data_IF_849551890891
#
_entry.id   IF_849551890891
#
_cell.length_a   1.000
_cell.length_b   1.000
_cell.length_c   1.000
_cell.angle_alpha   90.00
_cell.angle_beta   90.00
_cell.angle_gamma   90.00
#
_symmetry.space_group_name_H-M   'P 1'
#
loop_
_entity.id
_entity.type
_entity.pdbx_description
1 polymer ?
#
# COMPACT_ATOMS: atom_id res chain seq x y z
N UNK A 1 10.31 73.95 38.73
CA UNK A 1 10.86 73.61 37.10
C UNK A 1 10.24 72.69 36.18
N UNK A 2 10.02 73.14 35.10
CA UNK A 2 8.97 72.74 33.98
C UNK A 2 9.71 71.99 33.45
N UNK A 3 9.24 70.93 33.06
CA UNK A 3 8.68 70.77 31.73
C UNK A 3 7.90 69.83 31.08
N UNK A 4 6.45 70.04 30.71
CA UNK A 4 5.35 69.67 29.78
C UNK A 4 6.38 68.70 28.67
N UNK A 5 5.38 67.85 27.99
CA UNK A 5 4.97 68.04 26.46
C UNK A 5 4.57 66.60 26.18
N UNK A 6 3.02 66.44 26.31
CA UNK A 6 2.08 65.76 25.27
C UNK A 6 2.35 64.56 25.06
N UNK A 7 0.83 63.89 25.38
CA UNK A 7 -0.57 63.74 24.84
C UNK A 7 -0.52 62.85 22.96
N UNK A 8 -0.62 61.17 23.58
CA UNK A 8 -1.46 61.00 22.43
C UNK A 8 -2.54 60.12 22.94
N UNK A 9 -3.65 60.06 23.44
CA UNK A 9 -4.32 58.93 23.73
C UNK A 9 -5.01 58.39 21.89
N UNK A 10 -4.62 56.67 22.53
CA UNK A 10 -5.75 56.32 21.42
C UNK A 10 -6.33 54.92 21.76
N UNK A 11 -7.90 55.48 21.70
CA UNK A 11 -8.69 54.02 22.12
C UNK A 11 -8.25 53.18 20.81
N UNK A 12 -8.39 51.69 22.09
CA UNK A 12 -8.63 50.26 20.72
C UNK A 12 -8.82 49.21 21.92
N UNK A 13 -10.44 49.28 21.74
CA UNK A 13 -11.01 47.87 21.96
C UNK A 13 -10.98 46.87 20.89
N UNK A 14 -10.64 45.71 21.78
CA UNK A 14 -10.62 44.65 21.05
C UNK A 14 -10.74 43.39 22.04
N UNK A 15 -11.72 43.08 21.50
CA UNK A 15 -12.21 41.41 21.90
C UNK A 15 -11.25 40.45 22.12
N UNK A 16 -10.57 40.03 23.32
CA UNK A 16 -10.20 38.44 23.49
C UNK A 16 -10.86 37.65 23.61
N UNK A 17 -11.56 37.12 22.31
CA UNK A 17 -11.74 36.11 22.10
C UNK A 17 -10.58 35.02 22.20
N UNK A 18 -10.51 33.95 22.95
CA UNK A 18 -9.64 33.55 23.05
C UNK A 18 -9.98 31.76 21.96
N UNK A 19 -8.79 32.43 21.00
CA UNK A 19 -8.43 31.51 20.24
C UNK A 19 -7.65 30.27 20.66
N UNK A 20 -8.76 28.86 21.33
CA UNK A 20 -7.68 27.91 21.36
C UNK A 20 -7.23 27.56 19.85
N UNK A 21 -5.62 27.31 20.02
CA UNK A 21 -4.63 27.01 19.12
C UNK A 21 -5.14 25.17 19.04
N UNK A 22 -6.54 24.97 18.08
CA UNK A 22 -6.53 23.70 17.49
C UNK A 22 -4.96 22.74 17.44
N UNK A 23 -4.61 22.19 18.59
CA UNK A 23 -3.71 21.02 18.72
C UNK A 23 -3.81 20.29 17.71
N UNK A 24 -3.21 20.25 16.45
CA UNK A 24 -2.57 19.10 16.04
C UNK A 24 -3.71 17.84 15.42
N UNK A 25 -4.52 17.88 14.24
CA UNK A 25 -5.09 17.21 13.67
C UNK A 25 -3.62 16.82 12.59
N UNK A 26 -2.51 16.32 13.35
CA UNK A 26 -1.31 15.74 12.64
C UNK A 26 -1.10 14.31 12.08
N UNK A 27 -2.02 13.42 12.79
CA UNK A 27 -1.93 11.92 12.51
C UNK A 27 -2.34 11.39 11.32
N UNK A 28 -2.70 12.09 10.29
CA UNK A 28 -3.07 11.78 8.78
C UNK A 28 -1.87 11.29 8.07
N UNK A 29 -0.35 11.45 8.15
CA UNK A 29 0.39 11.51 7.68
C UNK A 29 1.47 10.35 8.33
N UNK A 30 1.69 9.53 9.03
CA UNK A 30 2.13 8.47 9.97
C UNK A 30 2.35 7.16 9.06
N UNK A 31 3.64 6.65 8.91
CA UNK A 31 3.42 5.67 8.73
C UNK A 31 3.51 4.23 9.37
N UNK A 32 2.39 3.02 9.12
CA UNK A 32 1.87 2.33 10.02
C UNK A 32 2.91 1.64 10.66
N UNK A 33 4.52 2.07 10.28
CA UNK A 33 5.17 0.65 11.34
C UNK A 33 5.79 2.13 12.05
N UNK A 34 5.70 3.18 12.12
CA UNK A 34 5.80 3.87 13.61
C UNK A 34 4.43 4.21 14.44
N UNK A 35 3.45 3.70 13.94
CA UNK A 35 2.11 3.46 14.76
C UNK A 35 2.30 2.02 15.61
N UNK A 36 2.99 1.02 15.04
CA UNK A 36 3.06 -0.24 15.87
C UNK A 36 4.03 0.26 16.10
N UNK A 37 5.43 0.52 16.21
CA UNK A 37 6.67 0.79 17.21
C UNK A 37 6.00 1.54 18.94
N UNK A 38 5.55 2.83 18.18
CA UNK A 38 4.42 3.38 19.10
C UNK A 38 4.10 2.73 20.51
N UNK A 39 3.03 1.75 19.43
CA UNK A 39 2.44 1.33 20.83
C UNK A 39 3.18 0.10 21.37
N UNK A 40 4.75 -0.30 20.55
CA UNK A 40 5.56 -1.87 21.66
C UNK A 40 6.08 -0.96 21.96
N UNK A 41 6.40 0.47 22.69
CA UNK A 41 6.86 1.47 23.35
C UNK A 41 6.11 1.53 24.80
N UNK A 42 4.76 0.99 24.79
CA UNK A 42 4.12 1.13 26.27
C UNK A 42 3.63 -0.14 25.99
N UNK A 43 3.87 -1.35 25.59
CA UNK A 43 3.84 -2.92 25.93
C UNK A 43 4.86 -3.10 26.54
N UNK A 44 5.11 -4.53 27.35
CA UNK A 44 5.75 -5.17 27.82
C UNK A 44 7.33 -5.33 27.18
N UNK A 45 8.25 -5.32 27.85
CA UNK A 45 9.85 -5.61 27.07
C UNK A 45 9.90 -6.61 26.07
N UNK A 46 8.88 -7.71 26.48
CA UNK A 46 9.32 -8.88 25.19
C UNK A 46 8.80 -8.42 24.20
N UNK A 47 7.70 -7.90 24.18
CA UNK A 47 6.86 -6.92 22.40
C UNK A 47 7.78 -6.35 21.86
N UNK A 48 9.01 -5.61 22.61
CA UNK A 48 9.97 -4.94 21.79
C UNK A 48 11.09 -5.73 21.61
N UNK A 49 11.44 -6.81 22.31
CA UNK A 49 12.41 -8.24 22.26
C UNK A 49 11.70 -8.74 20.97
N UNK A 50 10.79 -8.88 20.48
CA UNK A 50 10.16 -9.78 19.49
C UNK A 50 10.19 -8.98 18.10
N UNK A 51 9.78 -7.79 18.28
CA UNK A 51 9.78 -7.04 17.52
C UNK A 51 11.37 -6.61 16.57
N UNK A 52 12.41 -6.39 17.79
CA UNK A 52 13.85 -6.16 17.28
C UNK A 52 14.19 -7.44 16.64
N UNK A 53 14.05 -9.03 17.04
CA UNK A 53 14.71 -10.36 16.34
C UNK A 53 14.28 -9.81 15.21
N UNK A 54 12.78 -9.72 14.57
CA UNK A 54 12.08 -10.00 13.68
C UNK A 54 12.54 -8.81 12.69
N UNK A 55 12.69 -7.19 12.66
CA UNK A 55 13.32 -6.66 12.04
C UNK A 55 14.97 -6.48 12.36
N UNK A 56 15.46 -7.30 12.45
CA UNK A 56 17.08 -7.81 12.10
C UNK A 56 16.99 -8.72 11.70
N UNK A 57 16.16 -10.07 11.91
CA UNK A 57 16.01 -10.91 10.70
C UNK A 57 15.74 -10.82 9.39
N UNK A 58 14.84 -9.81 9.61
CA UNK A 58 14.75 -9.42 8.00
C UNK A 58 15.67 -8.49 7.47
N UNK A 59 16.48 -7.39 7.48
CA UNK A 59 17.37 -7.39 7.45
C UNK A 59 18.50 -8.01 6.99
N UNK A 60 18.98 -8.89 8.04
CA UNK A 60 19.46 -10.27 7.82
C UNK A 60 19.47 -11.00 6.30
N UNK A 61 17.90 -11.32 5.95
CA UNK A 61 17.71 -12.16 5.03
C UNK A 61 17.60 -11.42 3.86
N UNK A 62 17.47 -9.61 4.20
CA UNK A 62 18.08 -8.89 2.68
C UNK A 62 19.44 -8.80 2.04
N UNK A 63 20.32 -8.62 3.37
CA UNK A 63 21.45 -8.68 3.31
C UNK A 63 22.05 -10.16 2.33
N UNK A 64 21.70 -11.52 3.11
CA UNK A 64 21.95 -12.25 2.36
C UNK A 64 21.67 -12.37 1.12
N UNK A 65 20.33 -12.29 0.77
CA UNK A 65 20.36 -12.14 -0.76
C UNK A 65 21.36 -11.27 -1.67
N UNK A 66 21.11 -10.18 -1.48
CA UNK A 66 22.28 -9.06 -1.93
C UNK A 66 23.68 -9.71 -2.03
N UNK A 67 24.02 -10.68 -1.26
CA UNK A 67 24.98 -11.42 -1.16
C UNK A 67 25.08 -12.36 -2.17
N UNK A 68 24.10 -13.10 -2.57
CA UNK A 68 24.00 -14.26 -3.20
C UNK A 68 23.81 -13.57 -4.46
N UNK A 69 23.17 -12.53 -4.76
CA UNK A 69 22.69 -12.20 -6.29
C UNK A 69 24.11 -11.07 -6.64
N UNK A 70 25.10 -10.86 -5.55
CA UNK A 70 26.10 -10.38 -6.32
C UNK A 70 27.22 -11.46 -6.33
N UNK A 71 27.24 -12.78 -5.55
CA UNK A 71 27.94 -13.62 -6.28
C UNK A 71 27.97 -14.36 -7.88
N UNK A 72 26.61 -14.35 -7.73
CA UNK A 72 25.96 -15.38 -9.20
C UNK A 72 26.45 -14.11 -10.49
N UNK A 73 26.22 -13.46 -10.25
CA UNK A 73 27.07 -12.23 -11.12
C UNK A 73 28.32 -12.99 -11.90
N UNK A 74 28.19 -13.19 -12.94
CA UNK A 74 29.82 -13.59 -13.87
C UNK A 74 30.30 -11.90 -14.19
N UNK A 75 31.76 -11.53 -13.64
CA UNK A 75 32.79 -10.22 -13.53
C UNK A 75 34.14 -11.19 -14.47
N UNK A 76 33.75 -10.34 -15.56
CA UNK A 76 35.36 -10.16 -16.12
C UNK A 76 36.60 -9.30 -15.97
N UNK A 77 36.02 -8.11 -15.91
CA UNK A 77 36.51 -6.64 -15.45
C UNK A 77 37.55 -6.93 -14.14
N UNK A 78 38.78 -7.02 -14.08
CA UNK A 78 39.85 -7.05 -13.08
C UNK A 78 39.14 -5.62 -11.75
N UNK A 79 38.77 -4.96 -12.09
CA UNK A 79 38.16 -3.57 -11.53
C UNK A 79 36.96 -3.92 -11.33
N UNK A 80 36.16 -3.65 -11.82
CA UNK A 80 34.61 -4.35 -11.55
C UNK A 80 34.83 -5.59 -10.12
N UNK A 81 35.53 -6.34 -10.28
CA UNK A 81 35.86 -7.74 -9.96
C UNK A 81 36.20 -7.98 -8.35
N UNK A 82 37.51 -6.58 -8.09
CA UNK A 82 37.81 -6.01 -6.91
C UNK A 82 36.78 -5.35 -6.70
N UNK A 83 35.98 -4.47 -6.93
CA UNK A 83 34.96 -3.37 -6.01
C UNK A 83 34.21 -4.36 -5.93
N UNK A 84 33.93 -5.52 -6.04
CA UNK A 84 32.83 -6.49 -5.74
C UNK A 84 33.11 -7.33 -4.37
N UNK A 85 34.61 -7.65 -4.28
CA UNK A 85 35.36 -8.25 -3.29
C UNK A 85 35.12 -7.29 -2.09
N UNK A 86 35.58 -5.96 -2.73
CA UNK A 86 35.23 -5.32 -1.27
C UNK A 86 33.93 -4.83 -1.00
N UNK A 87 32.95 -4.75 -1.43
CA UNK A 87 31.38 -4.84 -1.28
C UNK A 87 30.96 -6.22 -0.39
N UNK A 88 31.47 -7.24 -1.20
CA UNK A 88 30.85 -8.49 -0.21
C UNK A 88 31.89 -8.75 1.09
N UNK A 89 32.80 -8.02 1.06
CA UNK A 89 33.66 -8.12 2.30
C UNK A 89 33.01 -7.35 3.40
N UNK A 90 32.60 -6.04 3.18
CA UNK A 90 31.92 -4.97 4.00
C UNK A 90 30.46 -5.92 4.13
N UNK A 91 29.63 -6.11 3.74
CA UNK A 91 28.24 -6.79 3.53
C UNK A 91 28.05 -7.57 4.44
N UNK A 92 28.99 -8.91 4.23
CA UNK A 92 29.28 -9.99 5.10
C UNK A 92 29.47 -9.32 6.63
N UNK A 93 30.61 -8.46 6.72
CA UNK A 93 30.55 -8.00 8.18
C UNK A 93 29.60 -7.11 8.49
N UNK A 94 28.91 -6.93 7.79
CA UNK A 94 27.72 -5.84 8.64
C UNK A 94 26.54 -6.73 8.67
N UNK A 95 26.38 -8.36 7.91
CA UNK A 95 25.56 -9.41 8.40
C UNK A 95 26.05 -10.23 9.57
N UNK A 96 26.92 -10.31 10.13
CA UNK A 96 27.75 -11.26 11.20
C UNK A 96 27.39 -10.10 12.26
N UNK A 97 27.23 -8.64 11.92
CA UNK A 97 27.01 -7.54 13.21
C UNK A 97 25.61 -7.88 13.67
N UNK A 98 24.87 -8.43 12.38
CA UNK A 98 23.26 -8.69 13.41
C UNK A 98 23.25 -9.38 13.21
N UNK A 99 23.82 -10.84 13.19
CA UNK A 99 23.43 -11.72 14.02
C UNK A 99 24.11 -11.97 14.90
N UNK A 100 25.60 -11.48 15.68
CA UNK A 100 25.23 -11.20 16.95
C UNK A 100 24.73 -10.04 17.73
N UNK A 101 23.73 -9.13 16.88
CA UNK A 101 23.21 -8.17 17.52
C UNK A 101 21.60 -9.04 18.24
N UNK A 102 21.23 -9.89 17.53
CA UNK A 102 20.49 -10.38 17.31
C UNK A 102 20.51 -12.00 18.35
N UNK A 103 21.96 -12.79 18.46
CA UNK A 103 22.17 -13.51 19.63
C UNK A 103 22.27 -12.47 21.37
N UNK A 104 22.63 -11.33 21.45
CA UNK A 104 22.89 -10.92 22.78
C UNK A 104 21.43 -10.21 23.28
N UNK A 105 20.16 -9.64 22.22
CA UNK A 105 19.10 -9.80 22.10
C UNK A 105 18.53 -10.80 22.57
N UNK A 106 19.13 -12.03 22.13
CA UNK A 106 18.23 -13.54 22.74
C UNK A 106 18.57 -13.84 24.26
N UNK A 107 19.80 -13.70 24.09
CA UNK A 107 20.41 -13.84 25.56
C UNK A 107 19.67 -12.70 26.77
N UNK A 108 18.92 -12.21 25.83
CA UNK A 108 18.36 -11.08 27.21
C UNK A 108 18.58 -9.64 27.33
N UNK A 109 19.73 -9.33 26.41
CA UNK A 109 20.15 -7.94 26.49
C UNK A 109 18.96 -6.98 26.65
N UNK A 110 18.86 -5.80 27.44
CA UNK A 110 17.27 -4.84 27.19
C UNK A 110 17.72 -4.42 25.63
N UNK A 111 16.43 -4.30 25.36
CA UNK A 111 16.06 -3.42 24.00
C UNK A 111 14.59 -2.46 23.82
N UNK A 112 15.40 -1.04 23.17
CA UNK A 112 14.02 -0.21 23.03
C UNK A 112 13.87 -0.43 21.28
N UNK A 113 12.90 -0.22 20.80
CA UNK A 113 12.33 0.19 19.29
C UNK A 113 11.85 1.60 19.73
N UNK A 114 12.11 1.92 19.02
CA UNK A 114 11.90 3.96 19.12
C UNK A 114 11.74 4.21 17.50
N UNK A 115 11.09 5.53 17.94
CA UNK A 115 10.18 5.91 15.93
C UNK A 115 10.14 7.17 16.04
N UNK A 116 10.99 8.19 16.02
CA UNK A 116 11.12 9.35 15.88
C UNK A 116 10.47 10.10 14.62
N UNK A 117 9.54 10.02 14.88
CA UNK A 117 8.68 11.03 13.10
C UNK A 117 9.73 12.55 12.94
N UNK A 118 10.18 12.92 11.79
CA UNK A 118 9.96 12.19 10.22
C UNK A 118 10.71 10.94 10.09
N UNK A 119 11.70 10.60 11.20
CA UNK A 119 12.86 9.58 10.69
C UNK A 119 12.43 8.25 11.25
N UNK A 120 13.32 7.43 10.75
CA UNK A 120 13.22 5.84 11.24
C UNK A 120 13.22 4.95 12.18
N UNK A 121 12.54 3.95 12.02
CA UNK A 121 12.80 2.55 13.56
C UNK A 121 14.31 2.90 13.59
N UNK A 122 14.36 2.44 14.76
CA UNK A 122 15.79 2.12 15.24
C UNK A 122 15.61 1.66 16.21
N UNK A 123 16.43 0.37 16.85
CA UNK A 123 16.92 -0.26 17.77
C UNK A 123 17.73 -0.16 18.21
N UNK A 124 17.81 0.08 19.62
CA UNK A 124 18.68 0.71 20.40
C UNK A 124 18.71 0.01 21.65
N UNK A 125 19.71 -1.05 21.80
CA UNK A 125 20.52 -1.41 22.93
C UNK A 125 21.85 -1.02 23.76
N UNK A 126 22.06 -1.46 24.87
CA UNK A 126 22.97 -0.54 25.46
C UNK A 126 24.50 -0.51 24.82
N UNK A 127 24.81 -1.21 23.80
CA UNK A 127 26.02 -0.76 23.34
C UNK A 127 25.65 -0.52 21.52
N UNK A 128 24.67 -0.73 21.18
CA UNK A 128 24.35 -0.31 19.79
C UNK A 128 23.23 0.28 19.03
N UNK A 129 23.36 1.55 18.08
CA UNK A 129 21.97 1.78 17.38
C UNK A 129 22.05 1.45 16.14
N UNK A 130 20.96 0.52 15.76
CA UNK A 130 20.89 0.02 14.59
C UNK A 130 19.46 0.81 13.59
N UNK A 131 19.71 1.36 12.65
CA UNK A 131 18.59 1.72 11.89
C UNK A 131 17.56 0.69 11.15
N UNK A 132 16.77 0.79 11.30
CA UNK A 132 15.70 -0.46 10.65
C UNK A 132 15.58 -0.07 9.16
N UNK A 133 16.65 -0.27 8.31
CA UNK A 133 16.35 -0.20 6.63
C UNK A 133 16.33 -1.13 6.04
N UNK A 134 16.15 -0.88 4.25
CA UNK A 134 16.32 -1.49 3.42
C UNK A 134 17.99 -1.66 3.33
N UNK A 135 18.58 -2.76 2.72
CA UNK A 135 20.11 -2.95 2.25
C UNK A 135 20.01 -2.16 0.88
N UNK A 136 18.25 -2.37 0.13
CA UNK A 136 18.34 -2.22 -1.63
C UNK A 136 17.76 -0.54 -1.78
N UNK A 137 18.28 -0.16 -2.73
CA UNK A 137 17.53 0.98 -3.52
C UNK A 137 16.03 0.88 -3.91
N UNK A 138 15.76 0.72 -2.73
CA UNK A 138 14.32 0.45 -2.91
C UNK A 138 13.14 1.37 -1.99
N UNK A 139 11.98 0.77 -1.97
CA UNK A 139 10.53 2.21 -1.70
C UNK A 139 11.11 1.28 -0.19
N UNK A 140 11.27 2.18 0.77
CA UNK A 140 11.35 1.57 2.69
C UNK A 140 10.21 0.99 3.03
N UNK A 141 9.02 1.72 2.69
CA UNK A 141 7.94 0.99 2.74
C UNK A 141 7.33 -0.21 2.66
N UNK A 142 8.20 -1.05 1.47
CA UNK A 142 7.73 -2.36 1.17
C UNK A 142 8.66 -3.61 1.94
N UNK A 143 9.61 -2.72 2.77
CA UNK A 143 10.94 -3.51 3.70
C UNK A 143 9.96 -3.53 5.32
N UNK A 144 9.45 -1.95 5.87
CA UNK A 144 8.39 -1.89 6.64
C UNK A 144 7.21 -2.75 6.89
N UNK A 145 6.78 -3.04 5.42
CA UNK A 145 5.50 -3.94 5.65
C UNK A 145 6.13 -5.14 5.84
N UNK A 146 7.23 -5.89 5.61
CA UNK A 146 7.54 -7.26 5.51
C UNK A 146 7.51 -6.93 7.19
N UNK A 147 8.50 -6.54 7.75
CA UNK A 147 9.06 -6.32 9.11
C UNK A 147 7.69 -6.66 9.58
N UNK A 148 6.50 -5.70 9.51
CA UNK A 148 5.73 -5.93 10.43
C UNK A 148 4.41 -7.01 10.17
N UNK A 149 4.86 -7.36 9.04
CA UNK A 149 3.77 -8.56 8.82
C UNK A 149 4.08 -9.73 9.27
N UNK A 150 5.89 -9.97 9.26
CA UNK A 150 6.58 -10.86 9.92
C UNK A 150 6.26 -11.22 11.73
N UNK A 151 5.96 -9.75 11.81
CA UNK A 151 6.23 -9.40 13.48
C UNK A 151 4.53 -10.00 13.99
N UNK A 152 3.68 -9.21 13.14
CA UNK A 152 2.50 -9.63 13.38
C UNK A 152 1.50 -11.30 13.60
N UNK A 153 2.62 -11.62 12.19
CA UNK A 153 2.18 -13.44 12.49
C UNK A 153 2.56 -14.16 13.42
N UNK A 154 4.25 -14.16 13.60
CA UNK A 154 4.56 -13.98 15.25
C UNK A 154 3.96 -13.95 16.67
N UNK A 155 3.83 -12.74 16.89
CA UNK A 155 2.45 -11.67 17.80
C UNK A 155 1.43 -12.20 17.65
N UNK A 156 0.43 -12.82 16.96
CA UNK A 156 -0.81 -13.03 16.96
C UNK A 156 -1.58 -11.50 17.05
N UNK A 157 -0.98 -10.61 16.19
CA UNK A 157 -1.85 -9.26 15.87
C UNK A 157 -3.31 -9.86 15.47
N UNK A 158 -4.09 -8.60 16.69
CA UNK A 158 -5.64 -8.96 16.08
C UNK A 158 -5.86 -8.06 15.31
N UNK A 159 -6.49 -8.46 14.47
CA UNK A 159 -7.27 -7.69 13.21
C UNK A 159 -8.14 -6.45 13.37
N UNK A 160 -7.86 -5.67 14.15
CA UNK A 160 -8.10 -4.54 14.34
C UNK A 160 -7.81 -3.02 15.04
N UNK A 161 -6.26 -3.92 15.47
CA UNK A 161 -6.33 -2.93 16.94
C UNK A 161 -4.62 -2.12 16.17
N UNK A 162 -4.20 -2.37 14.80
CA UNK A 162 -3.43 -1.63 13.88
C UNK A 162 -3.89 -1.40 12.62
N UNK A 163 -5.44 -1.30 12.23
CA UNK A 163 -5.82 -1.58 10.71
C UNK A 163 -5.45 -2.83 10.66
N UNK A 164 -6.53 -3.28 9.45
CA UNK A 164 -5.76 -5.12 8.72
C UNK A 164 -4.40 -4.95 8.06
N UNK A 165 -3.49 -5.20 9.01
CA UNK A 165 -1.75 -5.77 8.02
C UNK A 165 -2.30 -6.72 6.82
N UNK A 166 -3.21 -7.17 6.89
CA UNK A 166 -3.38 -7.88 4.81
C UNK A 166 -3.89 -6.59 4.09
N UNK A 167 -4.66 -5.81 4.48
CA UNK A 167 -5.44 -4.67 3.62
C UNK A 167 -3.61 -3.59 2.98
N UNK A 168 -2.74 -3.84 3.83
CA UNK A 168 -2.08 -2.96 3.23
C UNK A 168 -0.24 -3.47 2.88
N UNK A 169 -0.12 -4.57 3.31
CA UNK A 169 0.51 -5.23 2.08
C UNK A 169 0.16 -5.81 1.01
N UNK A 170 -0.96 -6.16 0.70
CA UNK A 170 -1.43 -6.81 -0.77
C UNK A 170 -1.56 -5.86 -1.44
N UNK A 171 -2.09 -4.61 -0.96
CA UNK A 171 -2.85 -3.56 -1.88
C UNK A 171 -1.27 -2.61 -2.36
N UNK A 172 -0.11 -2.86 -1.56
CA UNK A 172 1.38 -2.07 -2.18
C UNK A 172 1.84 -2.91 -3.41
N UNK A 173 1.59 -4.30 -2.80
CA UNK A 173 2.71 -5.67 -3.91
C UNK A 173 1.39 -5.25 -4.94
N UNK A 174 -0.02 -4.78 -5.28
CA UNK A 174 -0.47 -4.97 -6.33
C UNK A 174 0.18 -3.43 -7.36
N UNK A 175 0.60 -2.40 -6.85
CA UNK A 175 1.12 -1.40 -7.08
C UNK A 175 2.40 -1.63 -8.17
N UNK A 176 2.57 -1.15 -9.30
CA UNK A 176 3.95 -1.27 -10.26
C UNK A 176 3.51 0.25 -10.72
N UNK A 177 4.76 0.54 -10.17
CA UNK A 177 5.45 2.24 -10.49
C UNK A 177 6.65 1.87 -11.84
N UNK A 178 6.77 1.82 -13.00
CA UNK A 178 7.62 2.20 -13.68
C UNK A 178 7.79 2.89 -14.76
N UNK A 179 8.64 3.93 -15.35
CA UNK A 179 8.99 5.42 -15.61
C UNK A 179 8.10 5.24 -17.07
N UNK A 180 7.82 4.16 -17.58
CA UNK A 180 6.76 4.05 -18.91
C UNK A 180 5.58 3.45 -18.62
N UNK A 181 4.97 3.24 -17.81
CA UNK A 181 3.32 2.06 -17.54
C UNK A 181 2.67 2.66 -16.72
N UNK A 182 3.20 4.06 -15.79
CA UNK A 182 2.32 4.96 -14.88
C UNK A 182 2.09 4.31 -13.73
N UNK A 183 0.97 4.94 -13.15
CA UNK A 183 0.81 4.21 -11.65
C UNK A 183 -0.39 3.12 -12.03
N UNK A 184 -0.21 2.13 -11.76
CA UNK A 184 -1.30 0.82 -12.16
C UNK A 184 -1.01 0.01 -10.59
N UNK A 185 -2.69 -0.19 -10.66
CA UNK A 185 -2.89 -1.18 -9.52
C UNK A 185 -3.26 -2.67 -10.33
N UNK A 186 -2.67 -3.32 -10.05
CA UNK A 186 -3.08 -4.76 -10.55
C UNK A 186 -3.58 -5.84 -9.73
N UNK A 187 -5.05 -6.04 -10.62
CA UNK A 187 -6.13 -7.61 -9.74
C UNK A 187 -5.00 -9.07 -9.88
N UNK A 188 -5.54 -9.80 -9.02
CA UNK A 188 -4.93 -11.21 -9.17
C UNK A 188 -5.65 -11.73 -10.63
N UNK A 189 -6.89 -11.24 -11.01
CA UNK A 189 -7.77 -11.58 -12.31
C UNK A 189 -7.00 -11.13 -13.46
N UNK A 190 -6.14 -10.54 -13.66
CA UNK A 190 -5.50 -9.96 -14.94
C UNK A 190 -5.67 -8.60 -14.81
N UNK A 191 -6.51 -8.09 -14.25
CA UNK A 191 -7.38 -6.13 -14.62
C UNK A 191 -6.01 -5.51 -13.94
N UNK A 192 -5.24 -4.15 -14.64
CA UNK A 192 -4.39 -3.42 -14.36
C UNK A 192 -4.88 -2.22 -14.46
N UNK A 193 -5.46 -1.27 -13.66
CA UNK A 193 -6.03 -0.19 -13.51
C UNK A 193 -4.75 1.10 -13.38
N UNK A 194 -4.66 1.45 -14.41
CA UNK A 194 -3.37 2.76 -14.65
C UNK A 194 -3.99 4.39 -14.04
N UNK A 195 -3.47 4.74 -12.84
CA UNK A 195 -3.66 6.18 -12.97
C UNK A 195 -2.40 7.00 -13.18
N UNK A 196 -3.00 8.29 -13.24
CA UNK A 196 -1.67 9.63 -13.19
C UNK A 196 -1.47 10.03 -12.00
N UNK A 197 -1.97 9.73 -11.03
CA UNK A 197 -1.74 10.13 -9.70
C UNK A 197 -1.71 8.82 -8.55
N UNK A 198 -0.17 9.21 -7.28
CA UNK A 198 -0.65 7.96 -6.44
C UNK A 198 -1.26 8.55 -5.22
N UNK A 199 -1.74 9.93 -5.19
CA UNK A 199 -2.49 10.21 -4.11
C UNK A 199 -3.86 9.84 -3.96
N UNK A 200 -4.20 9.53 -2.64
CA UNK A 200 -5.22 8.26 -2.20
C UNK A 200 -5.04 6.96 -2.54
N UNK A 201 -3.94 6.66 -3.20
CA UNK A 201 -3.35 5.48 -3.23
C UNK A 201 -4.77 3.99 -2.06
N UNK A 202 -4.90 4.37 -0.99
CA UNK A 202 -5.68 3.24 -0.52
C UNK A 202 -7.10 3.44 -1.06
N UNK A 203 -7.55 4.32 -1.12
CA UNK A 203 -9.13 4.39 -1.34
C UNK A 203 -9.13 4.00 -2.93
N UNK A 204 -8.38 4.50 -4.10
CA UNK A 204 -8.21 4.22 -5.24
C UNK A 204 -8.20 2.52 -5.23
N UNK A 205 -7.36 1.58 -4.35
CA UNK A 205 -7.05 0.26 -4.24
C UNK A 205 -8.20 0.00 -3.90
N UNK A 206 -9.14 0.56 -2.66
CA UNK A 206 -10.12 -0.19 -2.84
C UNK A 206 -11.37 -0.14 -3.75
N UNK A 207 -11.39 1.04 -4.09
CA UNK A 207 -12.50 0.72 -5.42
C UNK A 207 -12.34 0.21 -6.63
N UNK A 208 -10.82 -0.13 -6.91
CA UNK A 208 -10.20 -0.86 -7.81
C UNK A 208 -10.94 -2.77 -7.35
N UNK A 209 -10.49 -2.90 -6.18
CA UNK A 209 -11.09 -3.85 -5.70
C UNK A 209 -12.61 -4.46 -5.79
N UNK A 210 -13.16 -3.38 -5.30
CA UNK A 210 -14.81 -3.57 -5.34
C UNK A 210 -15.37 -3.84 -6.76
N UNK A 211 -14.60 -2.65 -7.44
CA UNK A 211 -14.79 -2.96 -8.88
C UNK A 211 -14.79 -4.31 -10.11
N UNK A 212 -13.25 -4.98 -9.22
CA UNK A 212 -12.56 -5.91 -9.90
C UNK A 212 -14.29 -7.28 -9.25
N UNK A 213 -14.51 -6.80 -8.19
CA UNK A 213 -15.35 -8.28 -7.74
C UNK A 213 -16.94 -8.09 -8.22
N UNK A 214 -17.33 -6.65 -8.73
CA UNK A 214 -18.01 -7.04 -9.80
C UNK A 214 -18.29 -7.25 -11.16
N UNK A 215 -17.18 -7.00 -11.53
CA UNK A 215 -16.82 -7.56 -12.89
C UNK A 215 -16.61 -8.91 -12.57
N UNK A 216 -15.90 -9.41 -12.17
CA UNK A 216 -16.23 -11.23 -11.96
C UNK A 216 -17.55 -11.75 -12.15
N UNK A 217 -18.51 -11.42 -10.71
CA UNK A 217 -19.48 -11.36 -10.91
C UNK A 217 -20.62 -11.38 -11.91
N UNK A 218 -20.14 -9.85 -12.61
CA UNK A 218 -20.17 -10.01 -13.86
C UNK A 218 -20.60 -11.14 -15.41
N UNK A 219 -18.75 -11.37 -15.40
CA UNK A 219 -18.83 -12.11 -16.32
C UNK A 219 -18.78 -14.23 -15.94
N UNK A 220 -19.45 -14.43 -14.46
CA UNK A 220 -20.19 -15.27 -14.06
C UNK A 220 -21.65 -15.60 -14.56
N UNK A 221 -22.49 -14.22 -14.21
CA UNK A 221 -23.50 -13.59 -14.92
C UNK A 221 -23.32 -14.10 -16.55
N UNK A 222 -22.87 -13.76 -17.27
CA UNK A 222 -22.69 -13.70 -18.48
C UNK A 222 -22.66 -15.16 -19.16
N UNK A 223 -21.74 -15.73 -18.37
CA UNK A 223 -21.43 -17.19 -18.90
C UNK A 223 -22.38 -18.00 -18.55
N UNK A 224 -23.42 -18.00 -17.74
CA UNK A 224 -24.39 -18.27 -16.94
C UNK A 224 -26.10 -18.31 -18.28
N UNK A 225 -25.42 -17.33 -18.76
CA UNK A 225 -26.93 -16.62 -19.51
C UNK A 225 -26.29 -17.41 -20.80
N UNK A 226 -25.10 -17.15 -21.50
CA UNK A 226 -24.94 -18.46 -22.22
C UNK A 226 -24.88 -19.80 -22.52
N UNK A 227 -25.13 -20.22 -21.43
CA UNK A 227 -25.39 -21.72 -20.82
C UNK A 227 -26.63 -21.71 -21.49
N UNK A 228 -27.32 -21.23 -21.22
CA UNK A 228 -29.11 -21.11 -21.06
C UNK A 228 -29.67 -20.74 -22.70
N UNK A 229 -28.57 -20.71 -23.47
CA UNK A 229 -28.83 -20.26 -24.73
C UNK A 229 -28.84 -19.02 -25.21
N UNK A 230 -29.02 -18.09 -24.22
CA UNK A 230 -29.01 -16.74 -25.08
C UNK A 230 -28.11 -15.83 -25.73
N UNK A 231 -27.99 -15.63 -26.85
CA UNK A 231 -26.83 -15.08 -27.42
C UNK A 231 -26.37 -13.84 -27.06
N UNK A 232 -25.29 -13.22 -26.94
CA UNK A 232 -24.49 -12.77 -26.06
C UNK A 232 -23.36 -11.47 -27.12
N UNK A 233 -23.89 -10.80 -27.31
CA UNK A 233 -23.52 -9.75 -28.52
C UNK A 233 -22.20 -8.84 -28.08
N UNK A 234 -21.16 -9.61 -27.65
CA UNK A 234 -19.99 -9.15 -26.37
C UNK A 234 -19.60 -7.59 -27.07
N UNK A 235 -19.71 -7.43 -28.51
CA UNK A 235 -19.10 -6.19 -28.71
C UNK A 235 -20.39 -4.81 -28.44
N UNK A 236 -21.43 -5.24 -28.47
CA UNK A 236 -22.72 -4.60 -27.62
C UNK A 236 -22.80 -4.77 -25.68
N UNK A 237 -22.09 -5.76 -25.21
CA UNK A 237 -22.12 -5.37 -23.51
C UNK A 237 -22.01 -4.18 -22.86
N UNK A 238 -23.14 -3.71 -22.65
CA UNK A 238 -22.94 -2.10 -21.77
C UNK A 238 -23.63 -2.23 -20.67
N UNK A 239 -23.58 -1.39 -19.92
CA UNK A 239 -24.81 -1.12 -19.17
C UNK A 239 -25.87 -0.38 -20.04
N UNK A 240 -27.23 -0.36 -20.02
CA UNK A 240 -28.23 0.05 -20.42
C UNK A 240 -29.02 1.24 -19.46
N UNK A 241 -28.88 1.11 -18.49
CA UNK A 241 -29.70 2.00 -17.53
C UNK A 241 -29.36 0.98 -15.61
N UNK A 242 -29.71 1.80 -14.83
CA UNK A 242 -30.56 1.32 -13.61
C UNK A 242 -31.82 1.49 -13.42
N UNK A 243 -32.62 0.52 -12.06
CA UNK A 243 -33.81 0.26 -11.47
C UNK A 243 -33.65 -0.43 -10.10
N UNK A 244 -33.90 0.76 -9.40
CA UNK A 244 -33.67 0.63 -7.66
C UNK A 244 -31.86 0.34 -7.80
N UNK A 245 -31.75 -1.16 -7.15
CA UNK A 245 -30.31 -1.44 -6.80
C UNK A 245 -29.74 -2.17 -7.89
N UNK A 246 -30.35 -2.54 -8.76
CA UNK A 246 -29.98 -3.21 -9.85
C UNK A 246 -29.86 -2.36 -11.51
N UNK A 247 -28.47 -2.72 -11.75
CA UNK A 247 -28.09 -2.38 -13.63
C UNK A 247 -28.73 -3.33 -13.95
N UNK A 248 -29.04 -2.79 -15.10
CA UNK A 248 -29.48 -3.55 -16.77
C UNK A 248 -28.01 -3.41 -17.64
N UNK A 249 -27.81 -4.54 -18.12
CA UNK A 249 -26.93 -4.75 -18.91
C UNK A 249 -27.43 -5.21 -20.20
N UNK A 250 -27.35 -4.72 -20.74
CA UNK A 250 -27.41 -5.06 -22.90
C UNK A 250 -26.76 -6.26 -23.17
N UNK A 251 -27.50 -7.18 -23.42
CA UNK A 251 -26.28 -8.93 -24.28
C UNK A 251 -26.47 -8.61 -25.57
N UNK A 252 -27.99 -7.97 -25.66
CA UNK A 252 -27.71 -7.89 -27.78
C UNK A 252 -28.49 -7.02 -28.31
N UNK A 253 -28.61 -7.06 -29.63
CA UNK A 253 -29.70 -6.09 -30.19
C UNK A 253 -31.24 -6.37 -30.56
N UNK A 254 -31.11 -7.68 -30.26
CA UNK A 254 -32.63 -8.40 -30.00
C UNK A 254 -33.57 -7.64 -28.50
N UNK A 255 -32.57 -7.12 -27.76
CA UNK A 255 -33.05 -6.00 -26.69
C UNK A 255 -32.92 -6.76 -25.32
N UNK A 256 -32.38 -8.41 -25.60
CA UNK A 256 -32.65 -8.97 -23.99
C UNK A 256 -31.17 -8.41 -23.24
N UNK A 257 -31.74 -8.13 -21.69
CA UNK A 257 -31.31 -7.70 -20.59
C UNK A 257 -30.68 -7.99 -19.39
N UNK A 258 -29.85 -8.40 -18.94
CA UNK A 258 -29.16 -8.61 -17.55
C UNK A 258 -29.72 -7.60 -16.94
N UNK A 259 -30.44 -8.19 -15.71
CA UNK A 259 -30.35 -6.94 -14.31
C UNK A 259 -30.05 -8.06 -13.09
N UNK A 260 -28.59 -7.61 -12.95
CA UNK A 260 -27.91 -7.93 -11.62
C UNK A 260 -27.42 -6.55 -10.54
N UNK A 261 -27.05 -7.11 -8.92
CA UNK A 261 -27.12 -6.22 -8.29
C UNK A 261 -25.42 -5.77 -8.68
N UNK A 262 -25.06 -5.02 -8.89
CA UNK A 262 -23.81 -4.21 -9.46
C UNK A 262 -23.90 -2.93 -8.77
N UNK A 263 -23.18 -2.49 -7.62
CA UNK A 263 -23.73 -0.98 -6.92
C UNK A 263 -21.99 -0.15 -7.47
N UNK A 264 -20.93 -0.54 -7.75
CA UNK A 264 -19.76 -0.46 -7.97
C UNK A 264 -19.65 0.03 -9.57
N UNK A 265 -20.14 -1.04 -10.35
CA UNK A 265 -20.79 -0.55 -11.60
C UNK A 265 -21.36 0.16 -12.25
N UNK A 266 -22.86 0.75 -11.36
CA UNK A 266 -23.47 1.44 -11.08
C UNK A 266 -22.92 2.69 -11.33
N UNK A 267 -22.34 3.04 -10.40
CA UNK A 267 -21.34 4.53 -9.71
C UNK A 267 -20.09 4.54 -11.12
N UNK A 268 -19.35 3.26 -12.00
CA UNK A 268 -18.91 3.40 -12.72
C UNK A 268 -19.13 2.58 -13.93
N UNK A 269 -20.42 3.12 -14.96
CA UNK A 269 -20.93 2.19 -15.85
C UNK A 269 -20.02 1.98 -17.24
N UNK A 270 -18.74 3.15 -17.32
CA UNK A 270 -18.07 2.83 -18.55
C UNK A 270 -16.80 1.45 -18.26
N UNK A 271 -17.19 1.19 -17.03
CA UNK A 271 -16.05 0.31 -16.78
C UNK A 271 -16.27 -0.92 -17.29
N UNK A 272 -17.80 -1.26 -17.11
CA UNK A 272 -17.98 -2.12 -18.43
C UNK A 272 -17.51 -2.75 -20.02
N UNK A 273 -17.71 -1.46 -20.09
CA UNK A 273 -17.19 -0.86 -22.18
C UNK A 273 -15.93 -1.52 -22.29
N UNK A 274 -15.20 -0.91 -20.70
CA UNK A 274 -13.91 -0.91 -21.17
C UNK A 274 -13.15 -2.27 -20.86
N UNK A 275 -14.10 -3.08 -19.85
CA UNK A 275 -13.70 -4.22 -19.57
C UNK A 275 -13.67 -5.38 -20.77
N UNK A 276 -15.00 -4.94 -21.73
CA UNK A 276 -15.70 -5.90 -22.45
C UNK A 276 -14.65 -7.37 -22.96
N UNK A 277 -13.35 -7.30 -23.09
CA UNK A 277 -12.76 -7.95 -23.57
C UNK A 277 -12.20 -9.05 -22.76
N UNK A 278 -11.90 -8.04 -21.43
CA UNK A 278 -11.62 -9.30 -20.24
C UNK A 278 -13.03 -9.68 -20.09
N UNK A 279 -13.90 -9.18 -19.72
CA UNK A 279 -15.51 -10.19 -19.52
C UNK A 279 -15.48 -11.40 -20.36
N UNK A 280 -15.53 -11.37 -21.76
CA UNK A 280 -15.57 -12.09 -23.09
C UNK A 280 -14.38 -13.47 -22.61
N UNK A 281 -13.24 -12.99 -22.56
CA UNK A 281 -12.00 -13.77 -22.34
C UNK A 281 -12.70 -14.67 -21.00
N UNK A 282 -12.80 -14.25 -19.44
CA UNK A 282 -13.97 -14.80 -18.10
C UNK A 282 -14.50 -15.58 -18.22
N UNK A 283 -16.09 -14.87 -18.64
CA UNK A 283 -16.65 -15.92 -19.44
C UNK A 283 -16.68 -17.13 -20.33
N UNK A 284 -15.60 -17.22 -20.93
CA UNK A 284 -15.04 -18.38 -21.68
C UNK A 284 -14.11 -19.34 -20.89
N UNK A 285 -13.85 -18.44 -19.36
CA UNK A 285 -12.69 -19.85 -19.05
C UNK A 285 -11.73 -19.23 -19.06
N UNK A 286 -10.85 -18.18 -19.76
CA UNK A 286 -9.85 -17.43 -20.37
C UNK A 286 -9.31 -17.02 -19.11
N UNK A 287 -7.99 -16.23 -19.23
CA UNK A 287 -7.38 -15.51 -19.06
C UNK A 287 -7.13 -14.67 -19.57
N UNK A 288 -7.10 -12.99 -19.38
CA UNK A 288 -6.90 -11.86 -20.18
C UNK A 288 -6.34 -10.84 -19.21
N UNK A 289 -4.64 -10.56 -19.50
CA UNK A 289 -4.14 -9.29 -18.62
C UNK A 289 -5.03 -8.13 -19.72
N UNK A 290 -5.57 -7.07 -19.01
CA UNK A 290 -6.12 -6.14 -19.50
C UNK A 290 -5.53 -4.56 -18.67
N UNK A 291 -5.30 -3.52 -19.29
CA UNK A 291 -4.88 -2.32 -18.91
C UNK A 291 -6.25 -1.50 -18.94
N UNK A 292 -6.41 -0.97 -17.93
CA UNK A 292 -7.57 0.12 -18.20
C UNK A 292 -7.08 1.13 -17.81
N UNK A 293 -6.76 2.54 -18.80
CA UNK A 293 -6.84 3.31 -18.92
C UNK A 293 -7.38 4.56 -18.09
N UNK A 294 -7.12 5.34 -17.56
CA UNK A 294 -7.80 6.73 -17.21
C UNK A 294 -8.75 6.17 -15.89
N UNK A 295 -8.09 5.39 -15.52
CA UNK A 295 -9.02 4.88 -14.02
C UNK A 295 -9.03 5.72 -13.23
N UNK A 296 -8.42 7.37 -13.17
CA UNK A 296 -8.87 8.04 -12.09
C UNK A 296 -10.37 9.17 -12.81
N UNK A 297 -10.36 8.86 -13.67
CA UNK A 297 -12.24 8.98 -14.10
C UNK A 297 -12.87 8.44 -14.33
N UNK A 298 -12.60 7.10 -14.88
CA UNK A 298 -13.35 5.71 -14.54
C UNK A 298 -14.23 5.83 -13.28
N UNK A 299 -13.30 5.43 -12.28
CA UNK A 299 -13.67 5.01 -11.18
C UNK A 299 -13.80 6.90 -10.02
N UNK A 300 -14.02 7.66 -10.49
CA UNK A 300 -13.99 8.64 -9.57
C UNK A 300 -14.99 8.64 -8.69
N UNK A 301 -16.43 8.34 -9.24
CA UNK A 301 -17.61 8.60 -8.29
C UNK A 301 -17.12 7.12 -7.18
N UNK A 302 -16.78 6.12 -7.13
CA UNK A 302 -16.21 5.28 -6.33
C UNK A 302 -15.47 5.36 -5.45
N UNK A 303 -13.99 6.28 -5.69
CA UNK A 303 -13.18 6.65 -5.26
C UNK A 303 -13.67 8.00 -4.11
N UNK A 304 -14.49 8.86 -4.43
CA UNK A 304 -15.37 9.45 -3.77
C UNK A 304 -16.25 9.59 -2.35
N UNK A 305 -16.21 7.65 -2.67
CA UNK A 305 -17.55 7.50 -1.83
C UNK A 305 -17.21 6.21 -1.07
N UNK A 306 -15.63 6.33 -0.63
CA UNK A 306 -14.90 5.04 0.07
C UNK A 306 -14.16 6.28 1.34
#
# INVERSE_FOLDING_TARGET
MFCALLLRALLFAGLSAGSQPALAQSSSLERPVHRLVRALQRSEPYAQQDFALVALGEMATEYEQAIERVESQRESDPRKSYKRHRWLRATNAQLQQLYQLMEFISDGEPVQVVANPPGEVQIVTDHKTVLVSSIQDGDPRRFESRVMRSYCEAAGCEAGRFGRLNDLAESDARWSFADNQGNVFRTEDGLRFMFTSLRDRKIKSAACERAAAELRLLAEQLAAVERRGVEVEWSGVAVSGSERSLVRIRLNSAGDVLKVELPAIRMAPDLVVAARRWLEARAHGQSLELILPGADLMLARLILSG
#
